data_IF_174567802812
#
_entry.id   IF_174567802812
#
_cell.length_a   1.000
_cell.length_b   1.000
_cell.length_c   1.000
_cell.angle_alpha   90.00
_cell.angle_beta   90.00
_cell.angle_gamma   90.00
#
_symmetry.space_group_name_H-M   'P 1'
#
loop_
_entity.id
_entity.type
_entity.pdbx_description
1 polymer ?
#
# COMPACT_ATOMS: atom_id res chain seq x y z
N UNK A 1 -87.53 23.82 -13.15
CA UNK A 1 -86.08 23.36 -14.76
C UNK A 1 -84.93 23.08 -13.68
N UNK A 2 -84.90 21.88 -13.66
CA UNK A 2 -83.71 21.24 -12.55
C UNK A 2 -82.57 20.91 -13.16
N UNK A 3 -81.54 21.70 -12.91
CA UNK A 3 -80.19 21.51 -13.05
C UNK A 3 -79.11 20.74 -11.77
N UNK A 4 -79.67 19.42 -11.61
CA UNK A 4 -79.03 18.56 -10.79
C UNK A 4 -78.05 17.84 -11.44
N UNK A 5 -76.61 17.57 -11.22
CA UNK A 5 -76.25 16.16 -11.31
C UNK A 5 -74.71 16.25 -12.16
N UNK A 6 -74.02 17.26 -11.74
CA UNK A 6 -72.49 17.06 -12.24
C UNK A 6 -71.25 16.39 -11.64
N UNK A 7 -71.57 15.12 -11.44
CA UNK A 7 -70.16 14.26 -10.43
C UNK A 7 -69.01 14.81 -10.33
N UNK A 8 -68.73 15.04 -9.88
CA UNK A 8 -67.03 15.17 -10.11
C UNK A 8 -66.58 14.02 -9.87
N UNK A 9 -65.60 13.35 -10.44
CA UNK A 9 -64.92 11.81 -9.69
C UNK A 9 -64.18 12.12 -8.86
N UNK A 10 -64.12 11.17 -8.26
CA UNK A 10 -62.86 11.44 -6.71
C UNK A 10 -61.28 10.77 -7.67
N UNK A 11 -60.68 11.64 -7.71
CA UNK A 11 -59.22 11.26 -8.15
C UNK A 11 -58.40 10.48 -6.78
N UNK A 12 -58.56 9.31 -7.71
CA UNK A 12 -57.86 8.09 -7.12
C UNK A 12 -56.36 8.37 -6.74
N UNK A 13 -56.13 8.09 -5.19
CA UNK A 13 -55.02 7.93 -5.11
C UNK A 13 -53.61 7.66 -5.59
N UNK A 14 -52.88 8.17 -6.38
CA UNK A 14 -51.70 7.76 -6.96
C UNK A 14 -50.63 8.15 -6.13
N UNK A 15 -50.91 9.31 -4.75
CA UNK A 15 -49.94 9.82 -4.34
C UNK A 15 -48.92 9.04 -3.53
N UNK A 16 -49.35 7.82 -2.51
CA UNK A 16 -48.91 7.48 -1.88
C UNK A 16 -47.37 5.86 -2.00
N UNK A 17 -47.84 5.83 -3.40
CA UNK A 17 -47.22 4.97 -3.82
C UNK A 17 -45.41 5.15 -4.91
N UNK A 18 -45.84 7.05 -4.90
CA UNK A 18 -44.34 7.76 -5.33
C UNK A 18 -43.87 7.87 -4.74
N UNK A 19 -44.33 8.16 -2.76
CA UNK A 19 -43.82 8.46 -1.95
C UNK A 19 -43.08 7.43 -1.15
N UNK A 20 -43.61 6.42 -1.34
CA UNK A 20 -43.21 5.42 -1.00
C UNK A 20 -41.67 5.01 -1.63
N UNK A 21 -41.93 5.29 -2.73
CA UNK A 21 -40.70 4.89 -4.00
C UNK A 21 -39.54 5.87 -4.21
N UNK A 22 -40.13 7.01 -3.93
CA UNK A 22 -39.11 8.10 -3.56
C UNK A 22 -38.13 8.25 -2.14
N UNK A 23 -38.91 7.35 -1.38
CA UNK A 23 -38.64 7.08 -0.12
C UNK A 23 -37.52 6.13 -0.24
N UNK A 24 -37.85 4.95 -0.72
CA UNK A 24 -36.61 4.10 -1.00
C UNK A 24 -35.50 4.38 -1.61
N UNK A 25 -35.56 5.05 -2.69
CA UNK A 25 -34.91 6.03 -3.71
C UNK A 25 -33.93 6.55 -2.94
N UNK A 26 -34.12 7.29 -2.11
CA UNK A 26 -33.46 7.93 -1.17
C UNK A 26 -32.43 7.78 -0.25
N UNK A 27 -33.50 6.39 0.20
CA UNK A 27 -32.38 5.27 0.99
C UNK A 27 -31.46 5.00 0.60
N UNK A 28 -31.23 4.08 -0.67
CA UNK A 28 -30.75 3.70 -1.50
C UNK A 28 -29.56 4.67 -1.55
N UNK A 29 -29.68 5.65 -2.34
CA UNK A 29 -28.72 6.84 -2.66
C UNK A 29 -28.14 7.32 -1.34
N UNK A 30 -28.53 7.16 -0.14
CA UNK A 30 -27.58 7.58 1.01
C UNK A 30 -27.12 6.22 1.56
N UNK A 31 -27.66 5.46 1.45
CA UNK A 31 -26.77 3.77 1.99
C UNK A 31 -25.28 4.11 0.91
N UNK A 32 -25.12 4.14 -0.64
CA UNK A 32 -24.65 4.14 -1.32
C UNK A 32 -23.69 5.05 -1.19
N UNK A 33 -23.93 6.60 -0.65
CA UNK A 33 -23.04 7.57 -0.34
C UNK A 33 -22.72 7.02 1.09
N UNK A 34 -22.87 6.67 2.04
CA UNK A 34 -22.40 6.04 3.26
C UNK A 34 -21.47 5.27 3.11
N UNK A 35 -21.41 4.38 2.50
CA UNK A 35 -20.77 3.62 1.88
C UNK A 35 -19.67 3.81 1.18
N UNK A 36 -20.15 4.89 -0.16
CA UNK A 36 -18.76 5.24 -0.59
C UNK A 36 -17.78 6.44 0.08
N UNK A 37 -18.30 6.43 1.36
CA UNK A 37 -17.38 7.84 2.20
C UNK A 37 -16.95 6.78 3.54
N UNK A 38 -17.00 5.21 3.30
CA UNK A 38 -16.25 4.56 4.26
C UNK A 38 -14.94 5.50 4.25
N UNK A 39 -13.86 5.19 5.64
CA UNK A 39 -12.43 5.29 5.77
C UNK A 39 -12.13 4.29 5.23
N UNK A 40 -11.37 3.84 3.89
CA UNK A 40 -10.59 3.12 3.65
C UNK A 40 -10.09 2.63 4.92
N UNK A 41 -10.04 1.23 5.26
CA UNK A 41 -9.51 0.26 6.85
C UNK A 41 -7.89 0.94 6.55
N UNK A 42 -7.37 1.34 7.89
CA UNK A 42 -5.82 1.14 7.91
C UNK A 42 -5.38 0.17 8.17
N UNK A 43 -3.92 0.55 7.07
CA UNK A 43 -3.02 -0.74 6.76
C UNK A 43 -3.24 -1.68 5.20
N UNK A 44 -4.97 -1.37 4.42
CA UNK A 44 -5.34 -1.69 3.18
C UNK A 44 -3.72 -1.46 2.22
N UNK A 45 -3.96 -2.07 1.05
CA UNK A 45 -2.88 -1.76 0.36
C UNK A 45 -3.41 -0.15 -0.18
N UNK A 46 -4.77 0.03 -0.68
CA UNK A 46 -4.87 1.61 -0.98
C UNK A 46 -4.70 2.51 -0.36
N UNK A 47 -4.42 2.08 0.79
CA UNK A 47 -4.05 3.45 2.04
C UNK A 47 -2.37 2.93 1.94
N UNK A 48 -1.85 2.32 2.04
CA UNK A 48 -0.71 2.12 2.14
C UNK A 48 0.25 2.65 0.73
N UNK A 49 -0.12 3.05 -0.43
CA UNK A 49 0.76 2.99 -1.48
C UNK A 49 1.07 4.95 -1.52
N UNK A 50 -0.21 5.48 -1.14
CA UNK A 50 0.16 6.89 -0.97
C UNK A 50 1.24 7.40 0.23
N UNK A 51 1.46 6.76 1.03
CA UNK A 51 1.93 6.69 2.34
C UNK A 51 3.45 6.77 1.92
N UNK A 52 3.52 5.10 1.08
CA UNK A 52 4.86 4.65 0.42
C UNK A 52 5.45 5.91 -0.45
N UNK A 53 4.38 6.33 -1.26
CA UNK A 53 4.14 7.33 -2.64
C UNK A 53 5.81 8.46 -1.69
N UNK A 54 4.77 9.18 -0.55
CA UNK A 54 5.42 10.60 -0.25
C UNK A 54 6.52 9.66 0.90
N UNK A 55 6.57 9.08 1.53
CA UNK A 55 8.07 8.54 2.15
C UNK A 55 9.41 8.51 1.34
N UNK A 56 9.28 7.56 0.41
CA UNK A 56 10.20 7.33 -0.80
C UNK A 56 10.14 8.34 -1.52
N UNK A 57 9.72 9.26 -1.97
CA UNK A 57 10.31 10.45 -2.71
C UNK A 57 10.67 11.29 -1.84
N UNK A 58 10.57 11.62 -0.29
CA UNK A 58 11.09 12.34 0.41
C UNK A 58 12.38 11.92 0.91
N UNK A 59 12.53 10.81 0.67
CA UNK A 59 13.94 9.55 0.55
C UNK A 59 14.69 9.38 -0.30
N UNK A 60 14.82 9.98 -1.42
CA UNK A 60 14.62 10.14 -3.06
C UNK A 60 14.98 8.35 -3.46
N UNK A 61 14.34 7.36 -2.87
CA UNK A 61 13.76 6.21 -3.53
C UNK A 61 12.59 6.42 -4.51
N UNK A 62 12.57 5.19 -5.53
CA UNK A 62 11.80 4.80 -6.01
C UNK A 62 10.20 4.32 -5.79
N UNK A 63 9.03 4.77 -5.50
CA UNK A 63 8.27 4.72 -5.00
C UNK A 63 7.41 3.02 -5.35
N UNK A 64 7.77 2.91 -6.34
CA UNK A 64 7.31 1.55 -7.27
C UNK A 64 8.20 0.19 -6.21
N UNK A 65 9.53 0.66 -6.52
CA UNK A 65 10.66 0.12 -6.14
C UNK A 65 10.54 -0.41 -4.31
N UNK A 66 9.82 0.41 -3.13
CA UNK A 66 9.73 0.27 -2.30
C UNK A 66 8.64 -0.13 -1.73
N UNK A 67 7.60 -0.07 -2.59
CA UNK A 67 6.23 -0.73 -2.58
C UNK A 67 6.49 -2.22 -2.92
N UNK A 68 7.15 -2.65 -4.43
CA UNK A 68 7.22 -4.10 -4.26
C UNK A 68 8.31 -4.73 -3.62
N UNK A 69 8.86 -4.22 -2.45
CA UNK A 69 10.13 -4.60 -1.34
C UNK A 69 8.83 -5.25 -0.75
N UNK A 70 7.73 -3.62 -0.06
CA UNK A 70 7.15 -4.13 0.85
C UNK A 70 6.37 -5.47 0.26
N UNK A 71 5.25 -5.27 -0.58
CA UNK A 71 4.55 -6.71 -1.05
C UNK A 71 5.43 -7.62 -1.00
N UNK A 72 6.32 -8.07 -1.03
CA UNK A 72 7.46 -8.93 -1.21
C UNK A 72 7.82 -9.41 0.11
N UNK A 73 7.79 -8.83 0.88
CA UNK A 73 8.28 -8.89 2.18
C UNK A 73 6.75 -9.45 3.27
N UNK A 74 5.87 -9.00 2.93
CA UNK A 74 4.06 -9.07 3.43
C UNK A 74 3.23 -10.06 2.63
N UNK A 75 3.13 -9.39 1.72
CA UNK A 75 2.26 -8.78 1.23
C UNK A 75 1.30 -7.75 1.56
N UNK A 76 2.17 -6.59 1.76
CA UNK A 76 1.18 -5.63 2.59
C UNK A 76 0.72 -5.43 3.87
N UNK A 77 1.08 -6.71 4.34
CA UNK A 77 0.23 -7.38 5.98
C UNK A 77 1.37 -6.40 7.20
N UNK A 78 0.28 -5.73 7.61
CA UNK A 78 0.58 -4.71 9.04
C UNK A 78 1.13 -5.88 9.86
N UNK A 79 0.58 -6.64 10.00
CA UNK A 79 0.61 -7.90 11.47
C UNK A 79 1.36 -9.22 10.86
N UNK A 80 2.18 -9.11 10.13
CA UNK A 80 2.78 -9.94 9.63
C UNK A 80 4.04 -9.93 10.20
N UNK A 81 4.14 -11.35 11.00
CA UNK A 81 5.07 -12.15 11.84
C UNK A 81 5.93 -12.87 11.80
N UNK A 82 7.08 -13.14 11.12
CA UNK A 82 7.84 -14.58 10.70
C UNK A 82 8.59 -14.86 11.76
N UNK A 83 8.79 -14.67 13.14
CA UNK A 83 9.35 -15.04 14.31
C UNK A 83 10.68 -14.28 14.33
N UNK A 84 11.03 -13.72 13.38
CA UNK A 84 12.39 -13.01 13.34
C UNK A 84 12.45 -11.32 13.14
N UNK A 85 11.15 -11.17 11.93
CA UNK A 85 11.12 -9.71 11.26
C UNK A 85 9.23 -9.19 11.25
N UNK A 86 9.31 -7.91 11.64
CA UNK A 86 7.65 -7.95 11.70
C UNK A 86 7.07 -6.94 10.89
N UNK A 87 5.33 -6.91 10.63
CA UNK A 87 4.80 -5.24 9.78
C UNK A 87 5.11 -5.85 8.54
N UNK A 88 4.35 -4.56 7.96
CA UNK A 88 4.86 -4.60 6.39
C UNK A 88 6.13 -4.88 5.36
N UNK A 89 7.35 -3.86 5.85
CA UNK A 89 8.53 -4.34 5.53
C UNK A 89 9.05 -5.27 6.02
N UNK A 90 9.03 -6.13 7.00
CA UNK A 90 9.31 -6.84 7.40
C UNK A 90 10.69 -6.88 7.88
N UNK A 91 10.52 -6.14 9.25
CA UNK A 91 12.00 -5.31 9.68
C UNK A 91 12.15 -6.39 10.72
N UNK A 92 13.66 -7.25 10.39
CA UNK A 92 14.40 -7.34 11.70
C UNK A 92 14.39 -6.50 12.70
N UNK A 93 14.79 -7.26 14.15
CA UNK A 93 14.97 -5.63 15.39
C UNK A 93 16.52 -5.12 15.29
N UNK A 94 17.56 -5.99 14.83
CA UNK A 94 18.71 -5.39 14.16
C UNK A 94 18.51 -4.64 13.42
N UNK A 95 18.13 -4.48 12.46
CA UNK A 95 17.88 -3.48 11.29
C UNK A 95 16.97 -2.18 11.46
N UNK A 96 16.37 -2.63 12.44
CA UNK A 96 15.58 -1.41 13.12
C UNK A 96 16.16 -0.50 13.86
N UNK A 97 16.95 -0.86 14.67
CA UNK A 97 17.85 -0.56 15.74
C UNK A 97 19.16 0.18 15.16
N UNK A 98 19.78 0.17 13.72
CA UNK A 98 20.42 0.26 13.35
C UNK A 98 20.39 1.68 12.45
N UNK A 99 19.13 2.15 12.43
CA UNK A 99 18.15 3.44 12.35
C UNK A 99 17.34 3.77 13.10
N UNK A 100 16.93 3.91 14.45
CA UNK A 100 16.28 4.45 14.57
C UNK A 100 16.67 4.19 16.25
N UNK A 101 16.11 5.13 17.03
CA UNK A 101 15.89 4.44 19.20
C UNK A 101 14.64 4.49 19.16
N UNK A 102 13.65 4.65 18.04
CA UNK A 102 12.30 3.67 18.56
C UNK A 102 12.55 2.06 19.28
N UNK A 103 11.68 2.29 19.99
CA UNK A 103 11.44 0.86 20.97
C UNK A 103 10.79 -0.10 19.21
N UNK A 104 11.59 -1.33 19.42
CA UNK A 104 10.86 -2.32 18.56
C UNK A 104 9.26 -3.01 18.70
N UNK A 105 8.66 -2.67 19.64
CA UNK A 105 7.15 -2.66 19.51
C UNK A 105 6.03 -1.84 18.59
N UNK A 106 7.07 -0.63 18.49
CA UNK A 106 6.45 0.40 17.32
C UNK A 106 6.33 -0.58 15.94
N UNK A 107 7.49 -1.64 15.77
CA UNK A 107 7.22 -2.47 14.09
C UNK A 107 5.69 -2.89 13.89
N UNK A 108 5.18 -3.32 14.62
CA UNK A 108 3.61 -3.03 14.55
C UNK A 108 2.40 -1.95 14.05
N UNK A 109 3.05 -0.55 14.13
CA UNK A 109 2.14 0.28 13.90
C UNK A 109 3.20 0.67 12.12
N UNK A 110 2.23 0.15 11.47
CA UNK A 110 2.56 0.22 9.94
C UNK A 110 3.21 1.53 8.93
N UNK A 111 2.45 2.80 9.70
CA UNK A 111 3.22 3.73 8.81
C UNK A 111 4.64 3.80 9.27
N UNK A 112 4.96 3.64 10.69
CA UNK A 112 5.95 3.82 11.34
C UNK A 112 6.94 2.50 10.64
N UNK A 113 6.51 1.13 10.95
CA UNK A 113 7.61 0.06 10.30
C UNK A 113 8.30 0.26 8.86
N UNK A 114 6.93 0.85 7.72
CA UNK A 114 7.25 1.86 6.56
C UNK A 114 8.48 2.86 6.76
N UNK A 115 8.30 3.97 7.54
CA UNK A 115 8.98 4.68 7.50
C UNK A 115 10.60 4.50 7.93
N UNK A 116 10.63 3.31 8.53
CA UNK A 116 12.12 2.80 9.52
C UNK A 116 12.61 1.94 8.17
N UNK A 117 11.50 1.22 7.48
CA UNK A 117 12.07 0.70 6.11
C UNK A 117 12.79 1.49 5.32
N UNK A 118 12.06 2.15 4.98
CA UNK A 118 12.37 3.16 4.02
C UNK A 118 13.98 3.95 4.69
N UNK A 119 14.36 4.41 5.91
CA UNK A 119 15.45 4.55 6.87
C UNK A 119 16.46 3.45 6.30
N UNK A 120 15.97 2.60 6.57
CA UNK A 120 17.15 1.73 6.42
C UNK A 120 17.67 0.95 4.43
N UNK A 121 16.53 1.09 3.84
CA UNK A 121 16.56 1.18 2.41
C UNK A 121 17.82 2.72 2.28
N UNK A 122 17.17 3.35 2.59
CA UNK A 122 18.91 4.22 2.67
C UNK A 122 19.77 4.23 3.18
N UNK A 123 19.95 3.63 4.56
CA UNK A 123 21.35 3.39 5.14
C UNK A 123 22.11 2.40 4.30
N UNK A 124 21.25 1.65 4.03
CA UNK A 124 21.68 0.09 2.61
C UNK A 124 22.24 1.02 1.13
N UNK A 125 21.90 2.39 0.64
CA UNK A 125 21.72 2.75 -0.18
C UNK A 125 23.40 3.63 0.09
N UNK A 126 22.97 4.19 1.04
CA UNK A 126 24.41 4.92 1.28
C UNK A 126 25.63 4.01 1.46
N UNK A 127 25.75 2.96 2.29
CA UNK A 127 26.79 2.28 1.76
C UNK A 127 27.42 1.54 0.15
N UNK A 128 26.15 1.27 -0.36
CA UNK A 128 26.59 0.97 -1.59
C UNK A 128 27.58 2.21 -2.74
N UNK A 129 26.49 3.15 -2.61
CA UNK A 129 27.26 4.57 -3.23
C UNK A 129 28.81 4.80 -2.24
N UNK A 130 28.66 4.69 -1.30
CA UNK A 130 29.96 4.67 -0.97
C UNK A 130 31.47 3.98 -1.70
N UNK A 131 30.69 2.41 -1.38
CA UNK A 131 31.67 1.19 -2.30
C UNK A 131 31.45 1.14 -4.06
N UNK A 132 30.95 2.38 -4.26
CA UNK A 132 30.74 2.07 -6.01
C UNK A 132 29.76 1.39 -6.73
N UNK A 133 28.58 1.22 -5.81
CA UNK A 133 28.02 -0.60 -5.92
C UNK A 133 26.50 -0.43 -6.32
N UNK A 134 25.81 0.68 -6.05
CA UNK A 134 24.87 1.12 -5.98
C UNK A 134 24.23 0.73 -7.86
N UNK A 135 23.16 -0.04 -7.31
CA UNK A 135 21.76 -0.28 -8.36
C UNK A 135 20.29 -0.81 -7.70
N UNK A 136 19.52 -0.55 -7.58
CA UNK A 136 18.34 -0.80 -7.76
C UNK A 136 18.32 -2.95 -7.20
N UNK A 137 18.39 -3.63 -8.39
CA UNK A 137 19.10 -5.18 -7.36
C UNK A 137 19.57 -5.26 -6.24
N UNK A 138 20.91 -4.26 -6.89
CA UNK A 138 21.73 -4.57 -5.35
C UNK A 138 21.55 -4.10 -3.77
N UNK A 139 20.73 -2.90 -4.10
CA UNK A 139 19.60 -2.58 -2.88
C UNK A 139 18.91 -3.29 -2.35
N UNK A 140 18.26 -4.16 -2.95
CA UNK A 140 17.15 -5.10 -2.38
C UNK A 140 17.96 -5.76 -2.22
N UNK A 141 19.15 -6.45 -2.78
CA UNK A 141 19.62 -7.72 -2.14
C UNK A 141 20.26 -7.45 -0.46
N UNK A 142 20.98 -5.85 -0.70
CA UNK A 142 21.42 -5.51 0.75
C UNK A 142 20.16 -5.30 1.79
N UNK A 143 19.11 -5.07 1.34
CA UNK A 143 18.10 -4.97 2.49
C UNK A 143 17.51 -6.41 2.98
N UNK A 144 17.92 -7.57 2.05
CA UNK A 144 17.20 -8.98 2.54
C UNK A 144 17.80 -9.66 2.92
N UNK A 145 19.15 -9.69 2.62
CA UNK A 145 20.38 -10.28 3.00
C UNK A 145 21.04 -9.41 3.88
N UNK A 146 21.16 -8.06 3.84
CA UNK A 146 22.38 -7.13 4.95
C UNK A 146 23.13 -7.26 4.14
N UNK A 147 23.77 -5.79 4.22
CA UNK A 147 24.91 -5.21 3.38
C UNK A 147 26.12 -5.29 3.92
N UNK A 148 26.48 -5.62 5.06
CA UNK A 148 27.53 -6.92 4.76
C UNK A 148 27.43 -8.20 4.58
N UNK A 149 26.40 -8.75 4.27
CA UNK A 149 26.33 -10.17 3.21
C UNK A 149 26.74 -10.30 1.88
N UNK A 150 26.08 -9.11 1.62
CA UNK A 150 26.17 -8.70 -0.10
C UNK A 150 27.76 -8.44 -0.10
N UNK A 151 28.32 -7.13 0.57
CA UNK A 151 29.54 -6.95 0.66
C UNK A 151 30.33 -8.37 0.55
N UNK A 152 30.45 -9.51 1.47
CA UNK A 152 31.34 -10.35 1.71
C UNK A 152 31.07 -11.44 0.21
N UNK A 153 29.85 -11.14 -0.43
CA UNK A 153 29.55 -11.83 -1.56
C UNK A 153 30.32 -11.14 -3.20
N UNK A 154 31.07 -9.65 -2.68
CA UNK A 154 31.67 -9.28 -3.57
C UNK A 154 31.28 -8.07 -4.26
N UNK A 155 30.29 -7.80 -3.97
CA UNK A 155 28.75 -7.15 -4.43
C UNK A 155 28.11 -8.05 -5.88
N UNK A 156 28.62 -9.10 -6.32
CA UNK A 156 28.31 -9.87 -6.89
C UNK A 156 26.47 -10.75 -6.92
N UNK A 157 25.61 -10.36 -7.57
CA UNK A 157 24.13 -10.84 -7.42
C UNK A 157 24.39 -12.22 -8.18
N UNK A 158 25.23 -12.97 -8.94
CA UNK A 158 25.25 -14.06 -9.35
C UNK A 158 26.19 -14.79 -7.53
N UNK A 159 26.12 -14.50 -6.50
CA UNK A 159 26.95 -14.72 -5.70
C UNK A 159 26.03 -15.03 -4.67
N UNK A 160 25.16 -14.13 -4.67
CA UNK A 160 23.87 -14.17 -3.63
C UNK A 160 22.40 -14.98 -3.74
N UNK A 161 22.43 -15.83 -2.80
CA UNK A 161 21.12 -17.01 -2.76
C UNK A 161 20.06 -16.40 -3.47
N UNK A 162 19.40 -17.36 -4.32
CA UNK A 162 18.54 -16.92 -4.96
C UNK A 162 17.05 -17.11 -4.00
N UNK A 163 16.83 -15.91 -4.06
CA UNK A 163 15.47 -16.15 -3.01
C UNK A 163 14.18 -17.03 -3.81
N UNK A 164 13.19 -17.45 -2.61
CA UNK A 164 12.12 -18.53 -3.17
C UNK A 164 11.23 -17.39 -3.50
N UNK A 165 10.83 -16.31 -2.92
CA UNK A 165 9.87 -15.26 -3.26
C UNK A 165 10.11 -14.53 -5.26
N UNK A 166 8.90 -14.63 -5.70
CA UNK A 166 9.55 -14.67 -7.30
C UNK A 166 9.31 -13.12 -7.10
N UNK A 167 8.87 -12.07 -6.88
CA UNK A 167 8.95 -10.98 -6.73
C UNK A 167 10.07 -10.31 -6.45
N UNK A 168 10.73 -10.41 -5.75
CA UNK A 168 12.56 -10.44 -4.89
C UNK A 168 13.17 -10.98 -6.12
N UNK A 169 13.00 -12.17 -6.87
CA UNK A 169 13.41 -12.67 -8.27
C UNK A 169 13.18 -11.78 -9.87
N UNK A 170 12.25 -11.12 -9.51
CA UNK A 170 12.11 -9.88 -10.43
C UNK A 170 13.23 -8.81 -10.53
N UNK A 171 13.04 -8.36 -9.28
CA UNK A 171 13.58 -7.00 -8.72
C UNK A 171 14.93 -7.13 -9.00
N UNK A 172 15.66 -8.35 -8.67
CA UNK A 172 16.91 -9.20 -8.69
C UNK A 172 17.69 -9.19 -10.27
N UNK A 173 16.56 -9.39 -10.83
CA UNK A 173 16.89 -9.53 -12.44
C UNK A 173 17.15 -8.47 -13.39
N UNK A 174 17.11 -6.86 -12.26
CA UNK A 174 17.24 -5.70 -12.73
C UNK A 174 15.70 -5.38 -12.93
N UNK A 175 14.75 -5.80 -13.09
CA UNK A 175 13.24 -5.27 -13.31
C UNK A 175 12.89 -4.41 -12.44
N UNK A 176 12.85 -2.66 -12.55
CA UNK A 176 12.41 -1.87 -11.83
C UNK A 176 11.18 -1.21 -11.93
N UNK A 177 10.18 -0.31 -11.35
CA UNK A 177 8.91 0.03 -11.90
C UNK A 177 8.21 -0.83 -11.84
N UNK A 178 7.02 -0.83 -12.52
CA UNK A 178 5.69 -1.82 -12.57
C UNK A 178 6.56 -3.73 -12.36
N UNK A 179 6.33 -4.30 -11.19
CA UNK A 179 6.90 -5.35 -11.07
C UNK A 179 5.46 -6.47 -10.66
N UNK A 180 5.70 -7.80 -12.14
CA UNK A 180 4.43 -8.53 -12.48
C UNK A 180 4.24 -9.45 -10.92
N UNK A 181 2.61 -9.39 -10.59
CA UNK A 181 2.24 -10.01 -9.04
C UNK A 181 2.48 -9.12 -8.15
N UNK A 182 3.08 -7.72 -8.09
CA UNK A 182 2.72 -7.12 -7.15
C UNK A 182 1.25 -6.31 -7.46
N UNK A 183 0.08 -5.57 -6.75
CA UNK A 183 -1.28 -4.94 -6.90
C UNK A 183 -0.55 -4.11 -6.55
N UNK A 184 -0.25 -3.21 -7.52
CA UNK A 184 -0.36 -1.43 -7.59
C UNK A 184 -1.84 -0.78 -7.81
N UNK A 185 -1.95 -0.18 -6.95
CA UNK A 185 -3.35 0.92 -6.74
C UNK A 185 -3.46 1.57 -7.76
N UNK A 186 -4.59 1.23 -8.85
CA UNK A 186 -5.03 1.99 -9.87
C UNK A 186 -5.08 3.44 -9.87
N UNK A 187 -4.10 3.90 -9.61
CA UNK A 187 -4.08 6.12 -9.86
C UNK A 187 -5.69 6.25 -10.75
N UNK A 188 -6.81 5.96 -9.81
CA UNK A 188 -8.01 6.78 -10.62
C UNK A 188 -7.31 8.49 -10.73
N UNK A 189 -7.59 8.62 -12.15
CA UNK A 189 -7.00 10.26 -12.66
C UNK A 189 -7.38 11.20 -11.56
N UNK A 190 -7.82 11.48 -10.55
CA UNK A 190 -7.98 12.59 -9.82
C UNK A 190 -6.66 12.96 -8.92
N UNK A 191 -5.71 12.83 -9.24
CA UNK A 191 -4.57 13.39 -8.54
C UNK A 191 -3.80 14.52 -9.65
N UNK A 192 -4.53 14.27 -10.59
CA UNK A 192 -3.76 15.73 -11.79
C UNK A 192 -4.98 16.63 -11.91
N UNK A 193 -4.27 17.39 -11.52
CA UNK A 193 -4.50 18.72 -10.78
C UNK A 193 -3.70 19.80 -10.39
#
# INVERSE_FOLDING_TARGET
MDLQGIKIGSKKGYSTGYRLLSLAIAFVITAVLLFALQPEAEGSPVAIWPYVEKEAQEAGLDPHFVYAIAFAESSLDPFADSGRARGVMQLKKVAWQTVTELPYAYAWDWQTNIKVGIAYLNFCKQILIKDRTFSYPMLAAAYRYGPTAVKNKGYNLANIDRPSNKIYRQILSGKTGYIQGVQYPILTASYVN
#
